data_IF_772041118378
#
_entry.id   IF_772041118378
#
_cell.length_a   1.000
_cell.length_b   1.000
_cell.length_c   1.000
_cell.angle_alpha   90.00
_cell.angle_beta   90.00
_cell.angle_gamma   90.00
#
_symmetry.space_group_name_H-M   'P 1'
#
loop_
_entity.id
_entity.type
_entity.pdbx_description
1 polymer ?
#
# COMPACT_ATOMS: atom_id res chain seq x y z
N UNK A 1 23.73 4.78 21.68
CA UNK A 1 23.92 3.83 20.71
C UNK A 1 25.21 3.23 20.16
N UNK A 2 25.63 2.45 19.70
CA UNK A 2 27.11 2.22 19.29
C UNK A 2 26.91 3.00 18.03
N UNK A 3 28.11 3.55 17.36
CA UNK A 3 27.92 4.50 16.50
C UNK A 3 27.96 3.68 14.82
N UNK A 4 28.18 2.70 14.93
CA UNK A 4 27.95 1.94 13.58
C UNK A 4 26.39 1.11 13.47
N UNK A 5 25.16 1.45 14.75
CA UNK A 5 24.01 1.04 14.64
C UNK A 5 23.45 2.52 14.24
N UNK A 6 23.54 3.24 14.86
CA UNK A 6 23.07 4.79 14.11
C UNK A 6 23.62 4.93 12.50
N UNK A 7 24.90 4.50 12.35
CA UNK A 7 25.17 4.36 10.88
C UNK A 7 24.46 3.83 9.61
N UNK A 8 24.45 2.49 10.62
CA UNK A 8 23.38 1.84 9.62
C UNK A 8 21.87 1.89 9.79
N UNK A 9 21.22 2.09 10.78
CA UNK A 9 20.01 2.78 11.04
C UNK A 9 20.03 3.68 9.09
N UNK A 10 20.51 4.95 9.64
CA UNK A 10 20.57 5.99 8.85
C UNK A 10 20.18 5.82 7.10
N UNK A 11 21.43 4.33 6.93
CA UNK A 11 21.50 4.44 5.85
C UNK A 11 20.19 3.26 5.29
N UNK A 12 19.44 2.60 6.65
CA UNK A 12 18.68 1.83 5.89
C UNK A 12 17.51 2.48 5.68
N UNK A 13 17.18 3.82 6.58
CA UNK A 13 16.38 4.84 6.35
C UNK A 13 16.34 6.07 4.95
N UNK A 14 17.76 5.90 4.59
CA UNK A 14 18.09 6.62 2.98
C UNK A 14 17.40 5.35 2.39
N UNK A 15 17.73 4.24 2.09
CA UNK A 15 17.10 3.70 1.27
C UNK A 15 15.51 3.57 1.22
N UNK A 16 14.54 3.54 2.39
CA UNK A 16 12.74 3.59 2.56
C UNK A 16 12.66 4.65 1.90
N UNK A 17 13.44 6.05 2.32
CA UNK A 17 12.98 7.06 1.70
C UNK A 17 13.20 7.35 0.14
N UNK A 18 14.51 6.69 -0.34
CA UNK A 18 14.30 6.72 -2.33
C UNK A 18 13.09 5.72 -2.75
N UNK A 19 12.52 5.17 -1.85
CA UNK A 19 11.85 3.87 -2.41
C UNK A 19 10.25 4.66 -2.72
N UNK A 20 10.37 5.50 -0.99
CA UNK A 20 9.01 5.76 -1.17
C UNK A 20 9.19 7.22 -2.51
N UNK A 21 10.17 7.97 -2.64
CA UNK A 21 9.99 8.86 -3.52
C UNK A 21 10.24 8.50 -5.52
N UNK A 22 10.48 7.10 -5.20
CA UNK A 22 10.40 6.58 -6.68
C UNK A 22 9.12 5.92 -6.48
N UNK A 23 8.09 5.64 -5.60
CA UNK A 23 7.02 5.26 -5.84
C UNK A 23 5.99 6.29 -6.30
N UNK A 24 6.00 7.84 -5.45
CA UNK A 24 5.73 8.25 -5.67
C UNK A 24 5.39 9.08 -7.20
N UNK A 25 6.81 9.49 -7.62
CA UNK A 25 7.07 10.04 -8.66
C UNK A 25 6.26 9.37 -9.86
N UNK A 26 6.45 7.51 -9.65
CA UNK A 26 5.64 6.57 -10.70
C UNK A 26 4.68 6.87 -11.15
N UNK A 27 3.42 7.08 -9.76
CA UNK A 27 2.28 7.58 -9.55
C UNK A 27 1.67 8.72 -9.97
N UNK A 28 2.47 9.41 -10.09
CA UNK A 28 2.04 11.42 -10.31
C UNK A 28 2.48 11.56 -11.40
N UNK A 29 3.55 10.99 -12.37
CA UNK A 29 3.79 11.31 -13.37
C UNK A 29 3.73 10.25 -14.54
N UNK A 30 2.22 10.97 -15.21
CA UNK A 30 2.17 9.40 -16.25
C UNK A 30 3.12 9.72 -17.40
N UNK A 31 3.78 8.85 -17.74
CA UNK A 31 4.61 8.73 -18.85
C UNK A 31 3.69 7.74 -19.96
N UNK A 32 4.96 7.68 -21.28
CA UNK A 32 4.16 6.96 -22.04
C UNK A 32 2.85 5.85 -21.48
N UNK A 33 1.88 5.34 -22.75
CA UNK A 33 0.70 4.77 -22.46
C UNK A 33 1.63 3.68 -21.28
N UNK A 34 2.59 2.58 -22.04
CA UNK A 34 3.13 1.60 -21.54
C UNK A 34 3.61 1.61 -20.07
N UNK A 35 4.12 2.77 -19.28
CA UNK A 35 4.12 3.01 -18.43
C UNK A 35 3.39 3.08 -17.40
N UNK A 36 2.30 3.57 -17.66
CA UNK A 36 0.95 3.97 -17.02
C UNK A 36 0.39 2.28 -16.83
N UNK A 37 0.16 1.20 -17.73
CA UNK A 37 0.03 0.28 -17.83
C UNK A 37 0.78 -0.31 -16.53
N UNK A 38 2.12 -0.24 -16.76
CA UNK A 38 2.82 -0.97 -15.61
C UNK A 38 2.29 -0.79 -14.13
N UNK A 39 2.53 0.87 -14.18
CA UNK A 39 1.61 1.50 -12.65
C UNK A 39 0.98 0.98 -12.45
N UNK A 40 -0.14 1.05 -12.93
CA UNK A 40 -1.66 0.67 -12.99
C UNK A 40 -1.80 -0.81 -12.50
N UNK A 41 -1.02 -1.55 -13.20
CA UNK A 41 -0.66 -3.36 -12.70
C UNK A 41 0.04 -3.03 -11.49
N UNK A 42 1.32 -2.35 -11.21
CA UNK A 42 1.80 -2.83 -9.73
C UNK A 42 0.89 -2.14 -8.93
N UNK A 43 0.14 -0.71 -8.98
CA UNK A 43 -0.83 -0.44 -7.79
C UNK A 43 -1.77 -1.23 -7.76
N UNK A 44 -2.15 -2.01 -8.97
CA UNK A 44 -3.20 -3.24 -8.43
C UNK A 44 -2.61 -3.88 -7.44
N UNK A 45 -1.31 -4.84 -7.56
CA UNK A 45 -0.95 -5.76 -7.24
C UNK A 45 -0.55 -5.11 -5.25
N UNK A 46 -0.16 -4.39 -5.44
CA UNK A 46 0.36 -3.77 -4.06
C UNK A 46 -0.96 -3.24 -3.30
N UNK A 47 -1.95 -3.17 -3.75
CA UNK A 47 -3.62 -2.90 -2.95
C UNK A 47 -3.84 -4.64 -2.70
N UNK A 48 -3.84 -5.70 -3.60
CA UNK A 48 -3.66 -6.96 -3.28
C UNK A 48 -2.89 -7.51 -1.76
N UNK A 49 -1.81 -6.80 -2.16
CA UNK A 49 -0.87 -7.60 -1.24
C UNK A 49 -0.89 -6.40 0.36
N UNK A 50 -1.07 -5.35 0.59
CA UNK A 50 -1.85 -4.99 1.72
C UNK A 50 -3.05 -5.24 2.18
N UNK A 51 -4.13 -5.55 1.20
CA UNK A 51 -5.37 -6.09 2.02
C UNK A 51 -5.23 -7.14 2.45
N UNK A 52 -4.47 -8.62 1.83
CA UNK A 52 -4.02 -9.80 2.11
C UNK A 52 -3.14 -9.57 3.62
N UNK A 53 -2.40 -8.62 3.56
CA UNK A 53 -1.42 -8.62 4.67
C UNK A 53 -2.58 -7.94 5.89
N UNK A 54 -3.34 -7.51 5.46
CA UNK A 54 -4.60 -6.87 6.73
C UNK A 54 -5.18 -7.95 7.16
N UNK A 55 -5.39 -8.73 6.49
CA UNK A 55 -6.03 -10.11 6.58
C UNK A 55 -5.77 -11.07 7.55
N UNK A 56 -4.27 -11.47 7.30
CA UNK A 56 -3.61 -11.98 8.08
C UNK A 56 -3.10 -11.06 9.46
N UNK A 57 -3.21 -9.98 9.85
CA UNK A 57 -3.17 -9.16 10.54
C UNK A 57 -4.93 -9.64 11.54
N UNK A 58 -5.62 -9.64 11.07
CA UNK A 58 -6.71 -9.93 11.52
C UNK A 58 -7.08 -11.16 11.88
N UNK A 59 -6.46 -12.02 11.42
CA UNK A 59 -6.29 -13.46 12.49
C UNK A 59 -5.68 -13.67 12.91
N UNK A 60 -3.94 -12.83 13.24
CA UNK A 60 -3.14 -13.15 13.98
C UNK A 60 -4.11 -12.41 15.04
N UNK A 61 -4.33 -11.20 15.48
CA UNK A 61 -5.12 -10.62 16.50
C UNK A 61 -6.18 -11.39 16.56
N UNK A 62 -7.13 -11.73 16.06
CA UNK A 62 -8.03 -12.91 16.92
C UNK A 62 -7.11 -13.59 17.47
N UNK A 63 -6.50 -14.49 17.13
CA UNK A 63 -5.74 -15.59 17.87
C UNK A 63 -4.88 -14.97 18.80
N UNK A 64 -4.33 -14.19 18.81
CA UNK A 64 -3.50 -14.02 20.20
C UNK A 64 -4.25 -12.84 21.12
N UNK A 65 -5.62 -12.26 20.80
CA UNK A 65 -6.29 -11.43 22.07
C UNK A 65 -5.54 -10.10 22.05
N UNK A 66 -5.09 -9.27 21.66
CA UNK A 66 -4.16 -8.31 21.99
C UNK A 66 -4.65 -7.09 21.70
N UNK A 67 -5.11 -6.02 22.71
CA UNK A 67 -5.49 -5.03 22.87
C UNK A 67 -4.63 -3.89 21.56
N UNK A 68 -5.41 -3.88 20.17
CA UNK A 68 -4.85 -3.21 18.96
C UNK A 68 -5.09 -1.73 19.62
N UNK A 69 -4.02 -0.95 19.10
CA UNK A 69 -3.98 0.85 18.80
C UNK A 69 -4.82 1.00 17.40
N UNK A 70 -4.87 0.05 16.56
CA UNK A 70 -5.05 0.19 15.02
C UNK A 70 -6.07 -0.87 14.66
N UNK A 71 -6.98 -0.77 14.15
CA UNK A 71 -7.78 -2.35 14.51
C UNK A 71 -7.91 -2.34 12.96
N UNK A 72 -7.36 -3.43 12.30
CA UNK A 72 -6.98 -4.08 11.20
C UNK A 72 -8.47 -4.28 10.05
N UNK A 73 -9.41 -4.82 11.08
CA UNK A 73 -10.77 -4.83 10.75
C UNK A 73 -11.31 -3.80 9.81
N UNK A 74 -10.94 -2.37 10.74
CA UNK A 74 -11.67 -1.37 10.31
C UNK A 74 -11.02 -1.35 9.18
N UNK A 75 -9.64 -1.15 8.57
CA UNK A 75 -8.76 -0.58 7.45
C UNK A 75 -8.93 -1.52 6.47
N UNK A 76 -9.50 -2.82 6.48
CA UNK A 76 -9.66 -3.62 5.38
C UNK A 76 -11.13 -2.96 4.87
N UNK A 77 -12.18 -3.09 6.00
CA UNK A 77 -13.46 -2.24 5.69
C UNK A 77 -13.43 -1.07 4.60
N UNK A 78 -12.77 -0.12 5.12
CA UNK A 78 -12.86 1.60 4.71
C UNK A 78 -12.12 0.92 3.21
N UNK A 79 -11.09 -0.39 3.03
CA UNK A 79 -10.21 -0.35 1.95
C UNK A 79 -11.44 -0.72 1.00
N UNK A 80 -11.89 -1.42 1.71
CA UNK A 80 -13.18 -2.57 0.51
C UNK A 80 -14.41 -1.51 -0.07
N UNK A 81 -14.24 -0.57 0.85
CA UNK A 81 -15.50 0.00 0.15
C UNK A 81 -14.82 1.20 -0.76
N UNK A 82 -14.33 1.76 -0.39
CA UNK A 82 -13.31 2.74 -1.08
C UNK A 82 -13.10 2.15 -2.57
N UNK A 83 -12.60 0.85 -2.54
CA UNK A 83 -11.76 -0.01 -4.02
C UNK A 83 -13.53 0.09 -4.92
N UNK A 84 -14.75 -0.18 -3.72
CA UNK A 84 -15.89 -0.48 -4.91
C UNK A 84 -16.44 1.12 -5.02
N UNK A 85 -16.39 1.94 -4.37
CA UNK A 85 -16.80 3.58 -4.76
C UNK A 85 -16.45 3.74 -6.12
N UNK A 86 -14.94 3.57 -6.30
CA UNK A 86 -13.52 3.84 -7.14
C UNK A 86 -14.14 2.85 -8.19
N UNK A 87 -14.47 1.63 -8.54
CA UNK A 87 -14.73 0.73 -9.12
C UNK A 87 -15.62 0.92 -9.66
N UNK A 88 -17.18 1.61 -9.05
CA UNK A 88 -18.31 2.02 -10.01
C UNK A 88 -18.34 3.18 -10.87
N UNK A 89 -17.23 4.40 -9.79
CA UNK A 89 -16.95 5.70 -10.35
C UNK A 89 -16.35 5.22 -12.26
N UNK A 90 -15.33 4.62 -12.29
CA UNK A 90 -14.84 4.29 -13.43
C UNK A 90 -15.44 3.20 -14.37
N UNK A 91 -15.96 2.03 -13.55
CA UNK A 91 -16.87 2.06 -14.48
C UNK A 91 -18.07 2.90 -15.35
N UNK A 92 -18.48 3.80 -15.01
CA UNK A 92 -19.77 4.56 -15.29
C UNK A 92 -18.87 5.47 -16.30
N UNK A 93 -17.89 5.87 -16.19
CA UNK A 93 -16.38 6.89 -16.80
C UNK A 93 -15.70 6.06 -17.98
N UNK A 94 -15.41 4.63 -17.71
CA UNK A 94 -14.48 4.18 -18.84
C UNK A 94 -15.17 2.97 -19.44
N UNK A 95 -16.63 2.75 -18.56
CA UNK A 95 -17.19 1.74 -19.52
C UNK A 95 -18.26 2.25 -20.58
N UNK A 96 -18.41 1.63 -21.90
CA UNK A 96 -19.15 2.44 -22.39
C UNK A 96 -20.70 2.34 -22.37
#
# INVERSE_FOLDING_TARGET
MPVGAIIFLAVVLVVFLVLDIIMLVSLLRPGDERNQIIAWKASSFTLLAMVGANILSVIENFVRAQPMTQNPFIQLEVAAIVYFIALMYYRRKHGG
#
